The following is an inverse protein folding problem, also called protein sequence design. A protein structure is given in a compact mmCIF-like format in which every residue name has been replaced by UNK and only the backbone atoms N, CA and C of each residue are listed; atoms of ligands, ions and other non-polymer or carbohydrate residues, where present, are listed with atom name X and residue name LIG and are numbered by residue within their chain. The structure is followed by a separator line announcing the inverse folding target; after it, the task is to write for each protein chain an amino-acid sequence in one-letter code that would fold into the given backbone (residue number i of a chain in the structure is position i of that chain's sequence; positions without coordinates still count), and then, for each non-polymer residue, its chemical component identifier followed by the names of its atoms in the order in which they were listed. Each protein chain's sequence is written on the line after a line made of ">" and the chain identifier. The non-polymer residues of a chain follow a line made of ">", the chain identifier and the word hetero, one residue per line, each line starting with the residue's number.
data_IF_255769172106
#
_entry.id   IF_255769172106
#
_cell.length_a   1.000
_cell.length_b   1.000
_cell.length_c   1.000
_cell.angle_alpha   90.00
_cell.angle_beta   90.00
_cell.angle_gamma   90.00
#
_symmetry.space_group_name_H-M   'P 1'
#
loop_
_entity.id
_entity.type
_entity.pdbx_description
1 polymer ?
#
# COMPACT_ATOMS: atom_id res chain seq x y z
N UNK A 1 27.02 -21.58 50.05
CA UNK A 1 26.81 -21.55 48.46
C UNK A 1 25.64 -22.22 47.62
N UNK A 2 24.85 -22.94 48.45
CA UNK A 2 23.58 -23.26 47.87
C UNK A 2 22.47 -22.55 47.56
N UNK A 3 22.58 -21.59 48.50
CA UNK A 3 21.62 -20.42 48.42
C UNK A 3 22.01 -19.26 47.00
N UNK A 4 23.13 -19.10 46.87
CA UNK A 4 23.72 -18.56 45.86
C UNK A 4 22.87 -19.39 44.42
N UNK A 5 24.02 -20.50 44.37
CA UNK A 5 23.09 -21.32 43.20
C UNK A 5 21.53 -20.92 42.74
N UNK A 6 20.71 -21.40 44.13
CA UNK A 6 19.59 -21.63 43.92
C UNK A 6 18.56 -20.07 43.27
N UNK A 7 19.16 -18.84 44.16
CA UNK A 7 18.74 -17.91 43.86
C UNK A 7 19.10 -17.39 42.09
N UNK A 8 20.47 -17.95 41.63
CA UNK A 8 20.57 -17.52 39.99
C UNK A 8 19.56 -18.42 39.40
N UNK A 9 19.76 -19.62 39.81
CA UNK A 9 18.28 -20.59 38.88
C UNK A 9 17.21 -20.04 38.42
N UNK A 10 16.90 -19.31 39.63
CA UNK A 10 15.75 -18.67 39.28
C UNK A 10 15.72 -16.96 38.91
N UNK A 11 16.93 -16.01 39.09
CA UNK A 11 16.91 -15.25 37.90
C UNK A 11 17.22 -15.51 36.56
N UNK A 12 18.19 -16.91 36.13
CA UNK A 12 18.11 -17.04 35.26
C UNK A 12 16.88 -17.76 34.14
N UNK A 13 16.03 -17.98 35.38
CA UNK A 13 14.58 -18.66 34.31
C UNK A 13 13.59 -17.40 34.19
N UNK A 14 13.95 -16.43 34.72
CA UNK A 14 13.37 -15.33 34.36
C UNK A 14 13.66 -14.26 33.14
N UNK A 15 15.30 -14.55 33.26
CA UNK A 15 16.06 -13.96 31.91
C UNK A 15 16.15 -14.69 30.48
N UNK A 16 16.03 -15.86 30.82
CA UNK A 16 16.24 -16.28 29.46
C UNK A 16 14.93 -16.51 28.89
N UNK A 17 13.72 -16.94 29.36
CA UNK A 17 12.76 -16.35 28.50
C UNK A 17 12.42 -14.81 28.05
N UNK A 18 12.64 -13.69 28.67
CA UNK A 18 12.81 -12.22 28.21
C UNK A 18 14.02 -12.35 27.24
N UNK A 19 15.07 -12.96 27.15
CA UNK A 19 16.25 -12.63 26.18
C UNK A 19 15.20 -13.95 24.80
N UNK A 20 14.83 -14.40 24.84
CA UNK A 20 14.13 -15.44 23.82
C UNK A 20 13.37 -14.35 23.12
N UNK A 21 12.21 -14.05 23.92
CA UNK A 21 11.43 -12.66 23.16
C UNK A 21 11.85 -11.70 22.86
N UNK A 22 12.78 -10.93 23.14
CA UNK A 22 13.21 -10.27 22.63
C UNK A 22 14.26 -10.98 21.51
N UNK A 23 15.33 -11.48 20.98
CA UNK A 23 15.81 -12.28 20.19
C UNK A 23 14.24 -12.44 18.88
N UNK A 24 13.22 -13.41 19.30
CA UNK A 24 11.93 -13.07 18.54
C UNK A 24 11.83 -11.85 18.03
N UNK A 25 11.92 -11.08 18.66
CA UNK A 25 11.61 -9.86 18.41
C UNK A 25 12.44 -8.89 17.30
N UNK A 26 13.77 -9.23 17.83
CA UNK A 26 14.61 -8.49 17.10
C UNK A 26 15.17 -9.37 15.47
N UNK A 27 14.56 -10.75 15.45
CA UNK A 27 14.67 -11.19 14.04
C UNK A 27 13.53 -11.16 13.14
N UNK A 28 12.39 -10.23 13.96
CA UNK A 28 10.92 -9.96 12.73
C UNK A 28 11.59 -8.34 12.65
N UNK A 29 12.13 -8.14 12.14
CA UNK A 29 13.02 -7.15 11.15
C UNK A 29 11.37 -6.16 10.41
N UNK A 30 10.27 -7.00 10.36
CA UNK A 30 9.82 -6.21 9.46
C UNK A 30 8.34 -5.92 10.12
N UNK A 31 8.60 -5.01 10.72
CA UNK A 31 6.85 -4.50 11.52
C UNK A 31 6.70 -3.68 10.23
N UNK A 32 6.70 -3.93 8.25
CA UNK A 32 5.91 -4.21 7.60
C UNK A 32 6.03 -5.50 6.97
N UNK A 33 4.33 -5.80 6.23
CA UNK A 33 4.74 -7.00 5.99
C UNK A 33 5.10 -7.20 4.21
N UNK A 34 5.86 -5.89 3.98
CA UNK A 34 6.70 -6.12 2.76
C UNK A 34 7.68 -5.10 3.33
N UNK A 35 8.67 -5.32 2.18
CA UNK A 35 9.88 -4.51 2.51
C UNK A 35 9.69 -3.17 1.89
N UNK A 36 9.74 -2.20 2.82
CA UNK A 36 9.43 -0.64 2.27
C UNK A 36 9.90 -0.05 0.59
N UNK A 37 11.13 -1.08 0.50
CA UNK A 37 11.64 -0.44 -0.87
C UNK A 37 10.75 -1.22 -2.11
N UNK A 38 10.60 -2.40 -1.56
CA UNK A 38 9.84 -3.13 -2.70
C UNK A 38 8.46 -2.43 -3.09
N UNK A 39 7.68 -1.86 -2.07
CA UNK A 39 6.64 -1.37 -2.25
C UNK A 39 7.00 0.65 -3.00
N UNK A 40 8.21 0.63 -2.39
CA UNK A 40 8.15 2.44 -3.60
C UNK A 40 8.37 2.06 -4.41
N UNK A 41 9.59 1.47 -5.05
CA UNK A 41 9.66 1.28 -6.25
C UNK A 41 8.78 1.51 -7.64
N UNK A 42 7.72 0.57 -7.34
CA UNK A 42 6.41 0.91 -8.03
C UNK A 42 6.50 2.18 -8.34
N UNK A 43 6.35 3.19 -7.51
CA UNK A 43 5.72 4.62 -7.44
C UNK A 43 6.74 5.50 -7.98
N UNK A 44 7.81 5.37 -7.34
CA UNK A 44 9.01 5.66 -8.43
C UNK A 44 9.25 5.64 -9.69
N UNK A 45 8.98 4.51 -10.19
CA UNK A 45 9.54 3.88 -11.40
C UNK A 45 7.99 4.19 -12.32
N UNK A 46 6.83 4.47 -12.03
CA UNK A 46 5.12 4.84 -12.35
C UNK A 46 4.65 3.86 -12.67
N UNK A 47 4.95 2.76 -12.39
CA UNK A 47 4.73 1.39 -13.00
C UNK A 47 4.00 0.87 -12.34
N UNK A 48 3.55 1.50 -11.28
CA UNK A 48 2.00 1.42 -10.22
C UNK A 48 0.86 1.64 -11.49
N UNK A 49 1.10 2.73 -12.38
CA UNK A 49 -0.06 3.31 -12.98
C UNK A 49 -0.30 2.67 -14.57
N UNK A 50 -1.62 2.40 -14.67
CA UNK A 50 -1.95 2.11 -15.70
C UNK A 50 -2.57 3.34 -16.60
N UNK A 51 -2.42 3.44 -18.15
CA UNK A 51 -3.29 4.06 -19.17
C UNK A 51 -4.11 2.72 -19.56
N UNK A 52 -5.58 3.61 -20.24
CA UNK A 52 -6.05 3.21 -20.73
C UNK A 52 -5.24 1.94 -21.89
N UNK A 53 -4.52 3.07 -22.48
CA UNK A 53 -3.59 2.45 -23.95
C UNK A 53 -2.50 1.04 -23.28
N UNK A 54 -2.34 1.22 -22.63
CA UNK A 54 -1.80 -0.46 -21.62
C UNK A 54 -3.03 -1.21 -20.92
N UNK A 55 -4.11 -0.93 -20.63
CA UNK A 55 -4.88 -1.99 -20.26
C UNK A 55 -5.13 -3.20 -21.29
N UNK A 56 -4.95 -3.46 -22.61
CA UNK A 56 -5.13 -4.39 -23.45
C UNK A 56 -3.63 -5.24 -23.38
N UNK A 57 -2.39 -5.03 -22.29
CA UNK A 57 -1.71 -5.76 -22.18
C UNK A 57 -1.66 -6.33 -20.83
N UNK A 58 -2.82 -6.40 -19.72
CA UNK A 58 -2.83 -7.06 -19.03
C UNK A 58 -3.95 -8.16 -19.08
N UNK A 59 -3.32 -9.44 -18.18
CA UNK A 59 -3.88 -10.76 -18.67
C UNK A 59 -4.84 -11.09 -16.84
N UNK A 60 -5.66 -11.74 -17.83
CA UNK A 60 -6.28 -12.34 -16.35
C UNK A 60 -7.61 -11.56 -16.15
N UNK A 61 -8.26 -11.98 -14.91
CA UNK A 61 -9.66 -11.57 -14.10
C UNK A 61 -8.87 -9.93 -13.81
N UNK A 62 -9.18 -8.98 -14.57
CA UNK A 62 -9.22 -7.80 -14.05
C UNK A 62 -10.77 -6.97 -13.07
N UNK A 63 -10.12 -6.51 -12.01
CA UNK A 63 -11.06 -6.37 -10.83
C UNK A 63 -11.03 -4.90 -10.99
N UNK A 64 -11.91 -3.91 -11.30
CA UNK A 64 -11.54 -2.43 -11.26
C UNK A 64 -12.31 -2.09 -9.76
N UNK A 65 -12.14 -0.63 -9.18
CA UNK A 65 -12.56 -0.68 -8.27
C UNK A 65 -12.73 1.08 -8.21
N UNK A 66 -13.95 1.21 -8.48
CA UNK A 66 -14.03 2.90 -8.30
C UNK A 66 -14.00 3.22 -6.59
N UNK A 67 -13.48 4.36 -6.92
CA UNK A 67 -13.53 4.86 -5.36
C UNK A 67 -14.61 6.01 -5.12
N UNK A 68 -15.08 6.49 -6.32
CA UNK A 68 -15.82 7.77 -6.24
C UNK A 68 -17.23 7.75 -4.86
N UNK A 69 -17.23 8.52 -4.11
CA UNK A 69 -18.52 8.43 -4.09
C UNK A 69 -19.94 8.66 -4.77
N UNK A 70 -20.11 9.40 -6.33
CA UNK A 70 -21.20 9.24 -7.10
C UNK A 70 -20.35 8.51 -8.34
N UNK A 71 -21.77 7.61 -9.15
CA UNK A 71 -20.85 7.28 -10.57
C UNK A 71 -20.52 8.10 -11.69
N UNK A 72 -18.87 7.79 -11.21
CA UNK A 72 -18.02 8.19 -12.50
C UNK A 72 -18.17 7.44 -13.56
N UNK A 73 -18.73 8.11 -14.47
CA UNK A 73 -19.20 6.56 -15.40
C UNK A 73 -18.30 5.88 -15.62
N UNK A 74 -19.18 4.65 -16.78
CA UNK A 74 -18.11 3.44 -16.60
C UNK A 74 -16.83 3.61 -17.12
N UNK A 75 -15.73 3.20 -16.87
CA UNK A 75 -14.11 3.09 -17.86
C UNK A 75 -14.51 2.87 -19.17
N UNK A 76 -15.23 2.38 -19.31
CA UNK A 76 -15.22 1.61 -20.92
C UNK A 76 -14.85 0.03 -20.92
N UNK A 77 -13.81 -0.18 -20.14
CA UNK A 77 -13.07 -1.40 -19.99
C UNK A 77 -13.53 -2.40 -19.77
N UNK A 78 -13.25 -3.83 -20.38
CA UNK A 78 -13.93 -4.77 -19.78
C UNK A 78 -13.24 -5.36 -18.78
N UNK A 79 -14.49 -5.54 -17.83
CA UNK A 79 -13.16 -6.39 -16.24
C UNK A 79 -14.73 -6.11 -15.39
N UNK A 80 -14.55 -6.59 -14.13
CA UNK A 80 -15.33 -6.82 -12.95
C UNK A 80 -15.08 -5.48 -12.10
N UNK A 81 -16.35 -4.54 -12.44
CA UNK A 81 -16.23 -3.71 -11.78
C UNK A 81 -17.39 -3.22 -10.64
N UNK A 82 -16.47 -2.84 -9.42
CA UNK A 82 -17.24 -2.84 -7.92
C UNK A 82 -16.94 -1.48 -7.49
N UNK A 83 -17.73 -1.07 -7.19
CA UNK A 83 -17.58 0.44 -6.17
C UNK A 83 -17.19 0.33 -4.59
N UNK A 84 -16.32 0.93 -4.16
CA UNK A 84 -16.17 1.21 -3.04
C UNK A 84 -15.65 2.40 -2.74
N UNK A 85 -16.10 2.61 -1.40
CA UNK A 85 -16.13 4.33 -1.22
C UNK A 85 -14.74 3.80 0.17
N UNK A 86 -13.69 4.92 -0.41
CA UNK A 86 -12.56 5.17 0.05
C UNK A 86 -12.13 5.00 1.97
N UNK A 87 -13.34 5.07 2.39
CA UNK A 87 -13.02 5.10 4.05
C UNK A 87 -13.87 3.43 4.74
N UNK A 88 -14.39 2.70 3.46
CA UNK A 88 -14.84 1.09 3.67
C UNK A 88 -13.53 0.39 2.84
N UNK A 89 -12.74 0.75 2.17
CA UNK A 89 -11.61 -0.36 1.74
C UNK A 89 -11.27 -1.50 2.84
N UNK A 90 -10.80 -1.13 3.77
CA UNK A 90 -10.03 -1.73 4.56
C UNK A 90 -11.31 -2.46 5.77
N UNK A 91 -12.14 -2.61 5.37
CA UNK A 91 -13.21 -3.53 5.48
C UNK A 91 -13.05 -5.05 5.04
N UNK A 92 -13.11 -6.23 6.14
CA UNK A 92 -12.75 -7.54 6.39
C UNK A 92 -13.35 -8.47 4.65
N UNK A 93 -14.43 -7.97 4.54
CA UNK A 93 -15.37 -8.37 3.23
C UNK A 93 -14.35 -7.41 1.85
N UNK A 94 -14.21 -6.05 1.58
CA UNK A 94 -13.74 -5.23 0.41
C UNK A 94 -12.01 -6.36 0.70
N UNK A 95 -11.40 -6.03 1.61
CA UNK A 95 -9.91 -6.83 1.46
C UNK A 95 -10.28 -8.45 1.15
N UNK A 96 -11.06 -9.17 1.60
CA UNK A 96 -11.09 -10.42 1.00
C UNK A 96 -11.28 -10.44 -0.79
N UNK A 97 -12.06 -9.48 -1.20
CA UNK A 97 -12.47 -9.21 -2.62
C UNK A 97 -11.03 -8.77 -3.10
N UNK A 98 -10.45 -7.82 -2.68
CA UNK A 98 -8.80 -7.38 -3.27
C UNK A 98 -7.79 -9.16 -3.30
N UNK A 99 -8.10 -9.83 -2.23
CA UNK A 99 -6.94 -10.43 -2.15
C UNK A 99 -7.47 -11.65 -2.97
N UNK A 100 -8.50 -11.89 -2.95
CA UNK A 100 -9.00 -12.93 -3.70
C UNK A 100 -8.74 -13.12 -5.27
N UNK A 101 -8.94 -11.79 -5.76
CA UNK A 101 -8.82 -11.84 -6.90
C UNK A 101 -7.39 -11.81 -7.78
N UNK A 102 -7.74 -12.93 -8.64
CA UNK A 102 -6.22 -13.46 -9.15
C UNK A 102 -5.54 -12.50 -10.32
N UNK A 103 -5.98 -11.62 -10.83
CA UNK A 103 -5.61 -11.11 -12.25
C UNK A 103 -5.14 -9.53 -10.90
N UNK A 104 -5.23 -9.01 -11.74
CA UNK A 104 -4.45 -7.78 -11.39
C UNK A 104 -5.84 -6.48 -10.98
N UNK A 105 -5.65 -5.35 -10.00
CA UNK A 105 -6.83 -4.70 -9.36
C UNK A 105 -6.03 -3.29 -9.76
N UNK A 106 -7.22 -2.79 -10.52
CA UNK A 106 -7.06 -1.36 -10.87
C UNK A 106 -8.34 -0.04 -10.27
N UNK A 107 -7.57 0.44 -9.24
CA UNK A 107 -8.09 1.45 -8.50
C UNK A 107 -8.49 3.04 -9.47
N UNK A 108 -9.53 3.07 -9.80
CA UNK A 108 -9.92 3.98 -10.40
C UNK A 108 -10.71 4.93 -9.49
N UNK A 109 -10.68 6.75 -9.80
CA UNK A 109 -10.81 7.76 -9.15
C UNK A 109 -10.76 9.31 -9.75
N UNK A 110 -11.94 9.93 -9.69
CA UNK A 110 -11.66 11.19 -10.40
C UNK A 110 -10.39 11.91 -10.13
N UNK A 111 -10.54 11.72 -8.85
CA UNK A 111 -8.98 12.44 -7.87
C UNK A 111 -7.92 11.63 -7.51
N UNK A 112 -6.83 11.58 -8.72
CA UNK A 112 -5.85 11.14 -8.89
C UNK A 112 -5.39 10.82 -7.19
N UNK A 113 -5.91 11.57 -6.29
CA UNK A 113 -4.76 11.27 -5.21
C UNK A 113 -5.96 10.11 -4.02
N UNK A 114 -6.66 10.23 -4.25
CA UNK A 114 -7.82 9.14 -3.53
C UNK A 114 -6.83 7.78 -4.15
N UNK A 115 -6.83 7.91 -5.24
CA UNK A 115 -6.50 6.26 -6.13
C UNK A 115 -5.09 5.91 -5.56
N UNK A 116 -4.09 7.02 -5.35
CA UNK A 116 -2.76 6.70 -4.97
C UNK A 116 -2.66 6.51 -3.33
N UNK A 117 -3.40 7.19 -2.74
CA UNK A 117 -3.47 7.14 -0.84
C UNK A 117 -4.01 5.46 -0.83
N UNK A 118 -5.12 5.01 -1.72
CA UNK A 118 -5.24 3.89 -1.22
C UNK A 118 -4.51 2.64 -2.08
N UNK A 119 -3.60 3.46 -3.16
CA UNK A 119 -3.01 1.99 -3.38
C UNK A 119 -1.91 2.10 -2.55
N UNK A 120 -1.30 3.27 -1.82
CA UNK A 120 -0.26 2.95 -0.95
C UNK A 120 -0.68 2.04 0.18
N UNK A 121 -1.95 2.44 1.24
CA UNK A 121 -2.31 1.70 2.01
C UNK A 121 -2.58 0.14 1.39
N UNK A 122 -3.29 -0.31 0.59
CA UNK A 122 -3.12 -2.04 0.25
C UNK A 122 -2.03 -2.27 -0.21
N UNK A 123 -1.03 -1.24 -0.74
CA UNK A 123 0.27 -2.22 -0.97
C UNK A 123 1.15 -2.81 0.46
N UNK A 124 0.83 -1.44 1.53
CA UNK A 124 1.42 -1.86 2.56
C UNK A 124 0.92 -2.97 3.51
N UNK A 125 -0.40 -3.47 3.36
CA UNK A 125 -1.02 -4.74 3.55
C UNK A 125 -0.69 -5.66 3.00
N UNK A 126 0.49 -5.84 2.21
CA UNK A 126 0.98 -6.78 1.19
C UNK A 126 0.23 -7.37 0.36
N UNK A 127 -1.23 -6.28 0.05
CA UNK A 127 -1.66 -6.78 -1.42
C UNK A 127 -0.74 -6.69 -2.69
N UNK A 128 -1.30 -7.81 -3.86
CA UNK A 128 0.06 -7.59 -5.10
C UNK A 128 -1.28 -7.06 -5.78
N UNK A 129 -0.27 -6.65 -7.49
CA UNK A 129 -1.08 -6.70 -8.73
C UNK A 129 -1.79 -5.39 -8.34
N UNK A 130 -1.56 -4.44 -7.67
CA UNK A 130 -2.44 -3.35 -7.69
C UNK A 130 -2.20 -1.79 -8.36
N UNK A 131 -2.90 -1.66 -8.96
CA UNK A 131 -2.50 -0.55 -10.00
C UNK A 131 -3.65 0.76 -9.81
N UNK A 132 -2.83 2.02 -10.27
CA UNK A 132 -3.97 2.67 -10.43
C UNK A 132 -4.13 3.21 -11.98
N UNK A 133 -5.35 3.34 -11.94
CA UNK A 133 -5.89 3.55 -13.42
C UNK A 133 -5.78 5.40 -13.50
N UNK A 134 -5.76 5.39 -14.59
CA UNK A 134 -5.54 7.20 -14.97
C UNK A 134 -6.26 7.29 -16.23
N UNK A 135 -7.19 8.08 -17.10
CA UNK A 135 -7.86 8.80 -17.71
C UNK A 135 -6.79 8.99 -18.87
N UNK A 136 -6.13 10.36 -18.23
CA UNK A 136 -5.05 11.03 -18.83
C UNK A 136 -3.48 10.14 -18.80
N UNK A 137 -3.42 10.13 -20.37
CA UNK A 137 -1.94 9.62 -20.44
C UNK A 137 -0.55 10.80 -20.03
N UNK A 138 -1.18 12.42 -19.19
CA UNK A 138 -0.48 12.99 -18.86
C UNK A 138 0.40 12.69 -17.72
N UNK A 139 1.64 12.70 -17.91
CA UNK A 139 2.50 12.32 -17.21
C UNK A 139 2.97 13.59 -16.35
N UNK A 140 1.92 14.83 -16.56
CA UNK A 140 2.14 15.72 -15.82
C UNK A 140 1.29 16.12 -14.56
N UNK A 141 -0.12 15.46 -14.26
CA UNK A 141 -0.11 15.50 -13.32
C UNK A 141 -0.36 14.92 -11.74
N UNK A 142 0.85 13.86 -12.57
CA UNK A 142 2.20 13.51 -11.27
C UNK A 142 3.05 14.45 -11.06
N UNK A 143 3.28 15.29 -11.82
CA UNK A 143 4.72 15.83 -11.46
C UNK A 143 4.35 17.04 -9.89
N UNK A 144 4.87 16.87 -9.14
CA UNK A 144 4.26 17.80 -8.21
C UNK A 144 5.91 18.94 -8.12
N UNK A 145 4.97 19.73 -8.90
CA UNK A 145 6.02 21.11 -9.26
C UNK A 145 5.97 21.35 -7.47
N UNK A 146 7.29 21.03 -7.17
CA UNK A 146 7.37 21.99 -5.90
C UNK A 146 7.76 23.43 -6.11
N UNK A 147 6.93 24.26 -6.01
CA UNK A 147 7.01 25.24 -5.62
C UNK A 147 8.20 25.75 -4.89
N UNK A 148 9.50 25.73 -5.04
CA UNK A 148 10.51 26.54 -3.67
C UNK A 148 9.88 27.82 -4.08
N UNK A 149 8.75 28.26 -3.00
CA UNK A 149 9.05 29.59 -2.55
C UNK A 149 10.24 30.00 -1.96
N UNK A 150 10.98 29.96 -2.57
CA UNK A 150 12.73 30.65 -2.39
C UNK A 150 12.35 32.06 -2.57
N UNK A 151 11.23 33.00 -2.35
CA UNK A 151 11.13 34.79 -1.88
C UNK A 151 10.79 34.96 -0.46
N UNK A 152 11.93 34.02 0.18
CA UNK A 152 12.16 35.01 1.35
C UNK A 152 12.52 36.28 1.53
N UNK A 153 12.06 37.35 1.24
CA UNK A 153 12.66 38.65 1.14
C UNK A 153 13.89 38.81 2.07
N UNK A 154 14.60 39.28 2.08
CA UNK A 154 15.23 39.65 3.73
C UNK A 154 14.83 41.19 4.10
N UNK A 155 13.42 41.13 5.60
CA UNK A 155 13.22 42.42 5.68
C UNK A 155 14.27 43.16 6.46
N UNK A 156 14.77 44.06 5.62
CA UNK A 156 15.52 45.49 6.22
C UNK A 156 14.84 45.99 7.31
#
# INVERSE_FOLDING_TARGET
>A
MNELLKNFKIVLLVVVPILILVLIRSLSTNHFKTDAKKWAEPSLLQSNIITPEKFGTLTGNVLIIHLDEEKSGSTGIKGNEIEIVPATILQSENLKRIRKNDGPVLLFSADPAISSRIWMVLSQLGCKNIFILTKEADNEVLKYKFRTDSIISPEL
#
